data_IF_555229019649
#
_entry.id   IF_555229019649
#
_cell.length_a   1.000
_cell.length_b   1.000
_cell.length_c   1.000
_cell.angle_alpha   90.00
_cell.angle_beta   90.00
_cell.angle_gamma   90.00
#
_symmetry.space_group_name_H-M   'P 1'
#
loop_
_entity.id
_entity.type
_entity.pdbx_description
1 polymer ?
#
# COMPACT_ATOMS: atom_id res chain seq x y z
N UNK A 1 -27.67 -4.36 21.09
CA UNK A 1 -26.48 -5.55 21.65
C UNK A 1 -25.00 -5.19 20.77
N UNK A 2 -24.05 -4.54 21.71
CA UNK A 2 -23.09 -3.99 20.99
C UNK A 2 -22.19 -5.42 20.83
N UNK A 3 -21.58 -5.89 19.07
CA UNK A 3 -21.17 -6.61 18.85
C UNK A 3 -19.77 -6.86 19.74
N UNK A 4 -19.17 -7.68 20.32
CA UNK A 4 -18.10 -8.10 21.04
C UNK A 4 -16.82 -8.08 20.30
N UNK A 5 -16.17 -7.22 20.57
CA UNK A 5 -14.48 -6.88 19.36
C UNK A 5 -14.10 -8.22 19.98
N UNK A 6 -14.12 -9.57 19.89
CA UNK A 6 -13.64 -10.58 20.14
C UNK A 6 -13.11 -10.99 18.72
N UNK A 7 -11.61 -10.38 18.51
CA UNK A 7 -10.73 -10.86 17.24
C UNK A 7 -10.80 -12.09 17.65
N UNK A 8 -11.22 -12.72 16.74
CA UNK A 8 -10.93 -14.27 16.20
C UNK A 8 -9.29 -14.07 15.38
N UNK A 9 -8.17 -14.60 16.46
CA UNK A 9 -7.28 -14.71 15.84
C UNK A 9 -7.14 -15.15 14.67
N UNK A 10 -8.07 -16.38 13.86
CA UNK A 10 -7.73 -16.61 12.36
C UNK A 10 -8.43 -15.42 11.89
N UNK A 11 -9.25 -14.99 11.66
CA UNK A 11 -9.77 -13.38 10.76
C UNK A 11 -8.20 -12.69 11.24
N UNK A 12 -8.00 -12.03 12.23
CA UNK A 12 -6.78 -11.05 12.52
C UNK A 12 -5.40 -11.66 11.60
N UNK A 13 -5.10 -12.84 11.40
CA UNK A 13 -3.76 -13.67 10.96
C UNK A 13 -4.56 -13.55 8.89
N UNK A 14 -5.57 -13.71 8.83
CA UNK A 14 -5.71 -13.74 7.38
C UNK A 14 -5.67 -12.20 7.23
N UNK A 15 -6.22 -11.27 7.39
CA UNK A 15 -6.21 -10.18 7.03
C UNK A 15 -5.24 -9.40 7.17
N UNK A 16 -4.16 -9.66 8.41
CA UNK A 16 -3.04 -9.08 7.92
C UNK A 16 -1.89 -9.65 7.00
N UNK A 17 -2.14 -10.84 6.94
CA UNK A 17 -1.67 -11.40 5.97
C UNK A 17 -1.94 -11.03 4.43
N UNK A 18 -3.19 -10.94 4.29
CA UNK A 18 -3.51 -10.32 3.15
C UNK A 18 -3.07 -8.63 2.91
N UNK A 19 -3.81 -8.37 3.54
CA UNK A 19 -2.33 -6.90 3.86
C UNK A 19 -1.19 -6.63 3.62
N UNK A 20 -0.44 -7.38 4.23
CA UNK A 20 1.25 -7.45 4.17
C UNK A 20 1.79 -7.89 2.81
N UNK A 21 0.84 -9.24 2.48
CA UNK A 21 1.69 -9.59 1.48
C UNK A 21 0.85 -8.73 -0.07
N UNK A 22 -0.37 -8.21 -0.04
CA UNK A 22 -0.53 -7.83 -1.22
C UNK A 22 0.28 -6.33 -1.17
N UNK A 23 -0.22 -5.60 -0.23
CA UNK A 23 0.36 -4.21 -0.50
C UNK A 23 2.28 -4.39 -0.55
N UNK A 24 2.78 -5.70 0.03
CA UNK A 24 4.50 -5.49 -0.11
C UNK A 24 4.77 -5.68 -1.44
N UNK A 25 4.11 -6.55 -2.27
CA UNK A 25 4.40 -6.80 -3.51
C UNK A 25 3.66 -6.12 -4.49
N UNK A 26 2.88 -5.34 -4.40
CA UNK A 26 2.22 -4.16 -5.18
C UNK A 26 3.98 -2.80 -4.54
N UNK A 27 4.03 -2.70 -3.90
CA UNK A 27 4.99 -1.82 -4.01
C UNK A 27 6.41 -1.83 -3.95
N UNK A 28 6.46 -3.20 -4.24
CA UNK A 28 7.85 -3.53 -4.63
C UNK A 28 8.28 -2.96 -5.75
N UNK A 29 9.28 -2.14 -6.31
CA UNK A 29 9.73 -1.43 -7.56
C UNK A 29 8.60 -0.61 -7.97
N UNK A 30 7.76 -0.09 -7.11
CA UNK A 30 6.96 1.13 -7.66
C UNK A 30 7.42 2.52 -7.31
N UNK A 31 6.80 3.46 -8.13
CA UNK A 31 7.35 4.63 -8.19
C UNK A 31 7.84 5.47 -6.92
N UNK A 32 7.19 4.93 -5.67
CA UNK A 32 7.43 5.42 -4.52
C UNK A 32 8.34 5.43 -4.17
N UNK A 33 8.90 3.47 -4.04
CA UNK A 33 10.16 3.10 -3.94
C UNK A 33 11.34 4.03 -4.09
N UNK A 34 11.02 3.91 -5.98
CA UNK A 34 12.41 4.98 -6.55
C UNK A 34 12.12 6.27 -6.06
N UNK A 35 11.37 6.85 -5.89
CA UNK A 35 11.19 7.89 -4.92
C UNK A 35 12.04 8.40 -3.92
N UNK A 36 11.64 7.13 -2.84
CA UNK A 36 12.42 6.85 -1.71
C UNK A 36 13.82 7.13 -2.02
N UNK A 37 14.30 5.89 -2.58
CA UNK A 37 15.52 5.28 -2.65
C UNK A 37 16.11 6.82 -3.13
N UNK A 38 15.81 7.47 -4.08
CA UNK A 38 16.33 9.01 -5.05
C UNK A 38 16.70 10.13 -3.76
N UNK A 39 15.24 10.07 -2.87
CA UNK A 39 15.46 10.83 -1.88
C UNK A 39 16.75 10.78 -0.83
N UNK A 40 16.79 9.19 -0.25
CA UNK A 40 17.60 8.94 0.33
C UNK A 40 19.14 8.86 0.05
N UNK A 41 19.24 8.65 -1.57
CA UNK A 41 20.72 8.91 -2.15
C UNK A 41 21.29 10.49 -1.59
N UNK A 42 20.00 11.65 -1.76
CA UNK A 42 20.08 12.64 -1.37
C UNK A 42 20.52 13.66 -0.09
N UNK A 43 19.71 12.90 0.81
CA UNK A 43 19.14 13.65 2.28
C UNK A 43 19.41 12.49 3.45
N UNK A 44 19.94 11.00 2.84
CA UNK A 44 20.67 10.19 4.19
C UNK A 44 19.35 9.32 4.36
N UNK A 45 19.43 8.00 4.61
CA UNK A 45 18.41 7.24 5.19
C UNK A 45 17.93 7.57 6.16
N UNK A 46 17.64 8.06 7.20
CA UNK A 46 17.48 8.15 8.51
C UNK A 46 16.35 9.26 8.06
N UNK A 47 16.25 10.76 7.91
CA UNK A 47 15.40 11.53 7.67
C UNK A 47 14.44 11.13 6.44
N UNK A 48 14.66 10.28 5.58
CA UNK A 48 13.83 10.21 4.58
C UNK A 48 13.01 8.61 4.98
N UNK A 49 13.54 7.27 5.48
CA UNK A 49 12.60 6.53 5.93
C UNK A 49 11.76 7.09 7.06
N UNK A 50 11.92 7.95 8.08
CA UNK A 50 11.02 8.36 9.29
C UNK A 50 9.79 9.19 8.03
N UNK A 51 10.11 9.81 7.24
CA UNK A 51 9.24 10.60 6.30
C UNK A 51 8.41 9.89 5.87
N UNK A 52 8.83 9.16 5.00
CA UNK A 52 7.84 8.01 4.21
C UNK A 52 7.27 7.18 5.26
N UNK A 53 8.11 6.89 6.18
CA UNK A 53 7.13 6.04 6.84
C UNK A 53 5.48 6.69 7.80
N UNK A 54 6.05 8.04 8.49
CA UNK A 54 4.95 8.60 8.62
C UNK A 54 3.40 9.16 7.76
N UNK A 55 4.30 9.34 6.90
CA UNK A 55 3.33 9.27 5.38
C UNK A 55 2.10 7.81 5.06
N UNK A 56 3.01 6.74 5.27
CA UNK A 56 2.17 5.73 5.36
C UNK A 56 1.27 5.12 6.67
N UNK A 57 1.84 5.65 7.82
CA UNK A 57 1.43 5.87 8.79
C UNK A 57 -0.39 6.92 8.70
N UNK A 58 0.02 7.75 8.39
CA UNK A 58 -1.34 8.37 8.37
C UNK A 58 -2.56 8.26 6.87
N UNK A 59 -1.63 7.95 5.60
CA UNK A 59 -2.55 7.22 4.61
C UNK A 59 -3.14 6.03 5.15
N UNK A 60 -2.54 5.04 5.49
CA UNK A 60 -3.39 3.75 6.22
C UNK A 60 -4.66 3.88 7.07
N UNK A 61 -4.02 4.95 8.11
CA UNK A 61 -4.97 5.45 9.10
C UNK A 61 -6.32 5.92 8.28
N UNK A 62 -6.21 6.52 7.28
CA UNK A 62 -7.48 7.04 6.53
C UNK A 62 -8.21 6.14 6.00
N UNK A 63 -7.11 5.13 4.86
CA UNK A 63 -8.05 4.25 4.41
C UNK A 63 -8.67 3.14 5.49
N UNK A 64 -8.22 2.82 6.25
CA UNK A 64 -8.60 1.48 7.31
C UNK A 64 -10.29 2.38 7.68
N UNK A 65 -9.82 3.27 8.08
CA UNK A 65 -10.99 4.08 8.79
C UNK A 65 -12.26 4.39 7.92
N UNK A 66 -11.92 4.94 6.50
CA UNK A 66 -12.66 4.83 5.42
C UNK A 66 -13.14 3.03 5.04
N UNK A 67 -12.52 2.38 4.73
CA UNK A 67 -12.73 1.28 4.68
C UNK A 67 -14.05 0.44 5.78
N UNK A 68 -14.15 1.02 7.26
CA UNK A 68 -14.68 0.58 7.86
C UNK A 68 -15.82 1.16 8.13
N UNK A 69 -16.02 2.38 7.53
CA UNK A 69 -17.32 3.24 7.63
C UNK A 69 -18.04 2.76 6.25
N UNK A 70 -17.03 2.70 5.15
CA UNK A 70 -17.85 1.71 4.31
C UNK A 70 -18.57 0.09 4.76
N UNK A 71 -17.66 -0.44 5.61
CA UNK A 71 -18.15 -1.87 5.66
C UNK A 71 -19.42 -1.96 7.06
N UNK A 72 -19.93 -0.76 7.50
CA UNK A 72 -20.46 -0.69 8.28
C UNK A 72 -22.23 0.27 7.66
N UNK A 73 -22.47 0.64 6.68
CA UNK A 73 -23.21 1.30 5.62
C UNK A 73 -23.31 0.23 4.68
N UNK A 74 -22.84 -0.51 3.64
CA UNK A 74 -22.66 -1.33 2.52
C UNK A 74 -22.94 -2.55 2.42
N UNK A 75 -23.48 -3.09 1.64
CA UNK A 75 -24.09 -4.90 2.14
C UNK A 75 -22.91 -5.30 1.57
N UNK A 76 -22.34 -6.06 2.34
CA UNK A 76 -20.89 -7.48 2.17
C UNK A 76 -21.16 -7.84 1.08
N UNK A 77 -22.14 -8.25 -0.21
CA UNK A 77 -22.29 -8.42 -1.47
C UNK A 77 -21.24 -7.54 -2.71
N UNK A 78 -22.44 -6.14 -2.10
CA UNK A 78 -21.55 -4.77 -3.35
C UNK A 78 -19.66 -4.52 -2.72
N UNK A 79 -19.72 -4.91 -1.29
CA UNK A 79 -17.88 -4.56 -1.17
C UNK A 79 -17.39 -5.48 -1.85
N UNK A 80 -17.44 -6.39 -2.06
CA UNK A 80 -16.93 -8.14 -2.70
C UNK A 80 -16.82 -7.86 -4.23
N UNK A 81 -18.26 -7.11 -4.88
CA UNK A 81 -17.96 -7.01 -6.45
C UNK A 81 -17.24 -5.43 -6.51
N UNK A 82 -17.66 -4.42 -5.38
CA UNK A 82 -16.59 -2.64 -5.60
C UNK A 82 -15.13 -3.99 -5.74
N UNK A 83 -14.73 -4.39 -4.28
CA UNK A 83 -13.56 -4.82 -3.95
C UNK A 83 -12.62 -5.64 -5.24
N UNK A 84 -13.32 -6.56 -5.25
CA UNK A 84 -13.10 -7.32 -7.22
C UNK A 84 -12.34 -6.50 -7.92
N UNK A 85 -13.53 -5.52 -8.59
CA UNK A 85 -13.12 -4.61 -9.33
C UNK A 85 -12.29 -3.96 -9.11
N UNK A 86 -12.17 -3.04 -8.25
CA UNK A 86 -10.91 -2.41 -7.79
C UNK A 86 -9.18 -2.98 -7.96
N UNK A 87 -9.10 -3.96 -7.00
CA UNK A 87 -8.04 -5.29 -7.47
C UNK A 87 -7.39 -5.67 -8.97
N UNK A 88 -9.03 -5.75 -9.99
CA UNK A 88 -8.59 -6.27 -11.64
C UNK A 88 -8.43 -5.09 -11.98
N UNK A 89 -9.05 -4.07 -11.99
CA UNK A 89 -8.41 -2.61 -12.60
C UNK A 89 -7.32 -1.81 -12.38
N UNK A 90 -6.14 -1.95 -10.46
CA UNK A 90 -4.86 -1.85 -10.86
C UNK A 90 -4.31 -3.00 -11.00
N UNK A 91 -4.52 -4.01 -11.28
CA UNK A 91 -3.68 -5.23 -11.68
C UNK A 91 -3.38 -4.70 -13.27
N UNK A 92 -4.14 -4.59 -14.00
CA UNK A 92 -4.41 -3.98 -15.47
C UNK A 92 -3.88 -2.64 -15.29
N UNK A 93 -4.06 -1.71 -14.85
CA UNK A 93 -3.55 -0.74 -14.62
C UNK A 93 -2.12 -0.60 -14.15
N UNK A 94 -1.32 -1.51 -13.90
CA UNK A 94 0.25 -1.81 -13.18
C UNK A 94 0.47 -2.56 -14.17
N UNK A 95 0.47 -2.86 -15.53
CA UNK A 95 1.05 -3.23 -17.02
C UNK A 95 1.64 -1.60 -17.58
N UNK A 96 1.03 -1.28 -17.81
CA UNK A 96 1.07 0.71 -17.86
C UNK A 96 2.45 0.94 -17.67
N UNK A 97 3.04 1.49 -18.57
CA UNK A 97 4.51 2.11 -18.15
C UNK A 97 3.93 3.45 -17.35
N UNK A 98 4.40 3.94 -16.15
CA UNK A 98 4.39 4.89 -15.19
C UNK A 98 5.01 6.05 -16.09
N UNK A 99 4.94 7.37 -16.40
CA UNK A 99 6.10 8.45 -16.73
C UNK A 99 6.66 8.63 -15.56
N UNK A 100 7.72 8.74 -14.92
CA UNK A 100 8.64 9.45 -14.43
C UNK A 100 8.55 10.96 -13.99
N UNK A 101 7.16 10.99 -13.58
CA UNK A 101 7.23 12.73 -13.14
C UNK A 101 8.16 12.78 -11.79
N UNK A 102 9.47 14.19 -12.54
CA UNK A 102 10.45 14.39 -11.38
C UNK A 102 9.85 15.29 -10.54
N UNK A 103 9.67 15.18 -9.43
CA UNK A 103 9.26 15.91 -8.57
C UNK A 103 10.14 16.82 -7.37
N UNK A 104 10.23 18.06 -8.09
CA UNK A 104 11.65 18.90 -7.54
C UNK A 104 11.11 19.96 -6.73
N UNK A 105 10.36 19.34 -5.37
CA UNK A 105 9.59 19.79 -4.68
C UNK A 105 10.80 19.79 -3.57
N UNK A 106 11.49 20.87 -3.54
CA UNK A 106 12.36 21.03 -2.14
C UNK A 106 12.08 21.50 -0.77
N UNK A 107 11.75 21.10 -0.19
CA UNK A 107 11.63 21.73 1.08
C UNK A 107 12.96 21.83 1.88
N UNK A 108 13.35 22.83 2.91
CA UNK A 108 14.24 22.69 3.71
C UNK A 108 14.99 21.44 4.67
N UNK A 109 13.59 20.99 4.99
CA UNK A 109 14.21 19.47 5.78
C UNK A 109 13.75 18.16 4.93
N UNK A 110 14.73 17.50 5.09
CA UNK A 110 14.58 16.37 4.13
C UNK A 110 13.09 15.17 4.74
N UNK A 111 13.15 15.34 6.28
CA UNK A 111 12.11 14.49 6.58
C UNK A 111 10.58 15.05 6.06
N UNK A 112 10.15 16.44 6.07
CA UNK A 112 9.18 16.88 5.54
C UNK A 112 9.13 16.70 4.29
N UNK A 113 10.43 17.31 3.60
CA UNK A 113 10.12 16.90 1.65
C UNK A 113 9.52 15.14 1.43
N UNK A 114 10.46 14.38 2.12
CA UNK A 114 10.06 13.11 1.77
C UNK A 114 8.30 12.39 2.26
N UNK A 115 7.93 12.95 3.52
CA UNK A 115 6.94 12.92 4.14
C UNK A 115 5.61 13.28 3.03
N UNK A 116 6.14 14.99 2.78
CA UNK A 116 4.77 15.37 1.52
C UNK A 116 5.16 14.32 0.02
N UNK A 117 6.09 14.09 0.04
CA UNK A 117 6.55 13.38 -1.44
C UNK A 117 5.62 12.04 -1.65
N UNK A 118 6.04 11.14 -0.58
CA UNK A 118 5.27 10.06 -0.53
C UNK A 118 3.52 10.27 0.22
N UNK A 119 3.44 11.18 0.73
CA UNK A 119 1.81 11.16 0.73
C UNK A 119 0.75 11.74 -0.31
N UNK A 120 1.95 12.72 -1.04
CA UNK A 120 1.28 13.17 -2.23
C UNK A 120 1.05 11.75 -3.45
N UNK A 121 2.50 10.82 -3.34
CA UNK A 121 2.56 9.93 -4.46
C UNK A 121 1.30 9.11 -4.26
N UNK A 122 1.00 8.38 -2.82
CA UNK A 122 0.35 7.57 -2.15
C UNK A 122 -1.17 7.49 -2.08
N UNK A 123 -1.50 9.13 -2.08
CA UNK A 123 -2.63 9.56 -2.26
C UNK A 123 -3.46 9.25 -2.99
N UNK A 124 -4.73 8.28 -2.96
CA UNK A 124 -5.59 7.84 -3.69
C UNK A 124 -5.14 6.15 -4.66
N UNK A 125 -3.56 6.12 -4.41
CA UNK A 125 -2.98 4.98 -4.79
C UNK A 125 -3.33 3.32 -4.77
N UNK A 126 -3.14 2.27 -5.67
CA UNK A 126 -3.62 0.97 -5.35
C UNK A 126 -3.51 0.37 -4.31
N UNK A 127 -2.34 1.04 -3.49
CA UNK A 127 -2.28 0.59 -2.31
C UNK A 127 -3.12 1.07 -0.94
N UNK A 128 -3.56 1.94 -1.25
CA UNK A 128 -4.49 2.98 -0.28
C UNK A 128 -6.08 2.41 -0.27
N UNK A 129 -6.09 2.07 -1.85
CA UNK A 129 -7.39 1.50 -2.31
C UNK A 129 -7.81 -0.10 -1.94
N UNK A 130 -6.34 -0.55 -2.02
CA UNK A 130 -6.73 -2.37 -1.47
C UNK A 130 -6.60 -2.49 -0.35
N UNK A 131 -6.41 -1.50 0.68
CA UNK A 131 -6.64 -1.16 2.41
C UNK A 131 -8.38 -0.82 3.08
N UNK A 132 -8.94 0.31 1.72
CA UNK A 132 -10.23 0.83 1.84
C UNK A 132 -11.08 -0.75 1.67
N UNK A 133 -10.91 -1.54 0.43
CA UNK A 133 -11.43 -2.70 0.15
C UNK A 133 -11.37 -3.94 1.17
N UNK A 134 -9.83 -4.01 1.70
CA UNK A 134 -9.32 -5.50 2.31
C UNK A 134 -10.10 -5.08 3.74
N UNK A 135 -10.08 -3.64 4.47
CA UNK A 135 -10.88 -3.54 5.67
C UNK A 135 -12.59 -3.23 5.68
N UNK A 136 -13.07 -3.22 4.76
CA UNK A 136 -14.48 -3.46 4.34
C UNK A 136 -15.21 -4.92 4.68
N UNK A 137 -14.28 -5.53 3.49
CA UNK A 137 -14.04 -7.13 3.33
C UNK A 137 -13.81 -7.77 5.07
N UNK A 138 -12.93 -7.70 4.97
CA UNK A 138 -12.45 -8.54 6.33
C UNK A 138 -13.25 -8.09 7.90
N UNK A 139 -13.12 -6.46 8.05
CA UNK A 139 -14.18 -6.20 9.00
C UNK A 139 -12.77 -6.37 10.29
N UNK A 140 -11.74 -6.09 10.05
CA UNK A 140 -10.86 -5.87 10.55
C UNK A 140 -9.70 -5.07 10.44
N UNK A 141 -9.99 -3.68 10.47
CA UNK A 141 -9.23 -2.31 10.33
C UNK A 141 -7.97 -2.50 11.09
N UNK A 142 -7.48 -3.07 12.89
CA UNK A 142 -6.30 -2.74 13.06
C UNK A 142 -5.37 -4.27 12.38
N UNK A 143 -5.97 -5.39 11.85
CA UNK A 143 -5.06 -5.93 11.56
C UNK A 143 -4.37 -5.54 10.40
N UNK A 144 -5.25 -5.10 9.27
CA UNK A 144 -5.50 -4.44 8.03
C UNK A 144 -4.22 -2.98 8.08
N UNK A 145 -4.28 -2.35 8.84
CA UNK A 145 -3.70 -1.05 9.53
C UNK A 145 -2.11 -1.91 9.76
N UNK A 146 -2.34 -2.92 10.82
CA UNK A 146 -0.76 -3.60 10.43
C UNK A 146 0.00 -4.05 9.59
N UNK A 147 -0.36 -4.78 8.72
CA UNK A 147 -0.56 -5.47 7.66
C UNK A 147 0.16 -5.00 7.02
N UNK A 148 -0.88 -3.98 6.32
CA UNK A 148 -0.21 -2.83 4.86
C UNK A 148 0.93 -1.95 5.34
N UNK A 149 0.75 -0.98 7.15
CA UNK A 149 2.03 -0.44 7.07
C UNK A 149 2.94 -1.04 7.36
N UNK A 150 3.01 -2.34 8.19
CA UNK A 150 4.42 -3.38 7.65
C UNK A 150 5.03 -3.82 6.80
N UNK A 151 3.97 -4.00 5.75
CA UNK A 151 4.62 -3.70 4.27
C UNK A 151 5.48 -3.11 3.71
N UNK A 152 4.64 -1.47 4.03
CA UNK A 152 5.46 -0.25 3.30
C UNK A 152 6.67 0.10 3.94
N UNK A 153 6.25 -0.05 5.36
CA UNK A 153 7.74 -0.11 6.29
C UNK A 153 8.88 -0.67 5.64
N UNK A 154 8.69 -2.11 5.13
CA UNK A 154 9.36 -2.64 4.53
C UNK A 154 10.07 -2.36 3.56
N UNK A 155 9.35 -2.21 2.36
CA UNK A 155 10.00 -2.11 0.78
C UNK A 155 10.31 -0.43 1.00
N UNK A 156 9.77 0.58 1.81
CA UNK A 156 10.18 2.13 2.17
C UNK A 156 12.11 1.45 3.06
N UNK A 157 12.26 0.47 3.99
CA UNK A 157 13.15 0.55 4.51
C UNK A 157 14.35 -0.21 3.43
N UNK A 158 13.59 -1.09 2.74
CA UNK A 158 14.54 -1.57 1.12
C UNK A 158 15.18 -0.31 0.37
N UNK A 159 14.13 0.08 -0.19
CA UNK A 159 14.29 1.50 -1.01
C UNK A 159 15.21 1.89 -0.47
N UNK A 160 15.34 3.05 0.56
CA UNK A 160 15.67 3.64 1.77
C UNK A 160 17.24 3.15 1.45
N UNK A 161 17.56 2.01 2.30
CA UNK A 161 18.86 1.34 2.22
C UNK A 161 19.60 1.37 0.99
N UNK A 162 19.19 0.43 -0.08
CA UNK A 162 19.25 0.36 -1.54
C UNK A 162 19.87 1.98 -2.10
N UNK A 163 19.20 2.96 -1.89
CA UNK A 163 19.25 4.33 -2.27
C UNK A 163 20.90 4.74 -1.70
N UNK A 164 21.01 4.99 -0.63
CA UNK A 164 21.95 5.13 0.50
C UNK A 164 23.70 4.41 -0.18
N UNK A 165 23.25 3.35 -0.75
CA UNK A 165 24.42 2.21 -1.06
C UNK A 165 24.74 1.90 -2.45
N UNK A 166 23.45 2.23 -3.04
CA UNK A 166 24.01 1.56 -4.57
C UNK A 166 22.26 1.86 -5.32
N UNK A 167 22.53 3.03 -6.43
CA UNK A 167 21.39 3.48 -6.97
C UNK A 167 21.70 2.56 -8.29
N UNK A 168 20.92 1.97 -8.84
CA UNK A 168 20.16 1.03 -10.42
C UNK A 168 20.30 -0.22 -10.39
N UNK A 169 19.72 -1.19 -9.41
CA UNK A 169 20.23 -2.73 -10.07
C UNK A 169 18.92 -3.21 -10.11
N UNK A 170 18.16 -3.09 -10.07
CA UNK A 170 16.66 -3.81 -10.09
C UNK A 170 15.73 -3.43 -11.37
N UNK A 171 15.85 -4.30 -12.40
CA UNK A 171 14.60 -4.45 -13.44
C UNK A 171 13.20 -4.44 -13.02
N UNK A 172 12.94 -2.88 -12.83
CA UNK A 172 11.31 -2.35 -12.40
C UNK A 172 10.11 -2.85 -12.93
N UNK A 173 10.52 -3.47 -14.36
CA UNK A 173 9.84 -3.82 -15.26
C UNK A 173 8.59 -5.19 -14.83
N UNK A 174 9.66 -6.15 -14.35
CA UNK A 174 9.61 -7.42 -13.70
C UNK A 174 8.66 -7.48 -12.53
N UNK A 175 9.21 -6.37 -11.74
CA UNK A 175 8.29 -6.31 -10.43
C UNK A 175 7.00 -5.88 -11.11
N UNK A 176 6.70 -5.09 -11.45
CA UNK A 176 5.20 -4.10 -12.08
C UNK A 176 4.64 -5.29 -12.34
N UNK A 177 5.08 -5.89 -13.39
CA UNK A 177 4.19 -7.54 -14.18
C UNK A 177 3.59 -8.92 -13.10
N UNK A 178 4.72 -9.13 -12.20
CA UNK A 178 4.28 -9.73 -11.33
C UNK A 178 3.28 -8.90 -9.99
N UNK A 179 3.49 -7.25 -9.93
CA UNK A 179 2.32 -6.79 -8.81
C UNK A 179 0.91 -7.05 -9.40
N UNK A 180 1.10 -6.51 -10.82
CA UNK A 180 0.17 -6.55 -11.82
C UNK A 180 -0.70 -7.60 -11.80
N UNK A 181 0.01 -9.35 -12.03
CA UNK A 181 -0.60 -10.48 -11.60
C UNK A 181 -1.42 -10.88 -10.72
N UNK A 182 -0.19 -10.80 -9.15
CA UNK A 182 -1.02 -10.55 -8.07
C UNK A 182 -2.50 -9.78 -7.91
N UNK A 183 -2.35 -8.46 -8.10
CA UNK A 183 -3.65 -7.98 -8.06
C UNK A 183 -5.02 -8.61 -8.49
N UNK A 184 -4.63 -9.30 -10.25
CA UNK A 184 -5.86 -9.82 -11.00
C UNK A 184 -6.44 -11.02 -9.86
N UNK A 185 -5.25 -11.66 -9.68
CA UNK A 185 -5.80 -13.07 -9.16
C UNK A 185 -6.00 -12.60 -7.55
N UNK A 186 -5.60 -11.82 -6.76
CA UNK A 186 -7.07 -11.45 -5.69
C UNK A 186 -7.93 -10.80 -6.02
N UNK A 187 -8.19 -10.18 -7.25
CA UNK A 187 -9.58 -9.61 -7.94
C UNK A 187 -10.81 -10.86 -7.90
N UNK A 188 -9.91 -11.96 -8.67
CA UNK A 188 -10.72 -13.27 -9.09
C UNK A 188 -10.57 -13.47 -7.84
N UNK A 189 -9.84 -13.96 -6.70
CA UNK A 189 -10.12 -14.50 -5.67
C UNK A 189 -11.62 -13.70 -4.48
N UNK A 190 -11.27 -12.68 -4.46
CA UNK A 190 -12.58 -12.09 -3.77
C UNK A 190 -13.48 -12.44 -4.65
N UNK A 191 -13.82 -11.73 -6.09
CA UNK A 191 -14.92 -12.19 -6.82
C UNK A 191 -15.86 -13.93 -6.21
N UNK A 192 -15.06 -14.95 -6.34
CA UNK A 192 -15.60 -15.67 -6.18
C UNK A 192 -16.15 -16.14 -4.41
N UNK A 193 -15.42 -15.15 -3.56
CA UNK A 193 -15.86 -15.24 -2.17
C UNK A 193 -14.67 -16.44 -1.92
N UNK A 194 -13.80 -16.59 -2.15
CA UNK A 194 -12.69 -17.81 -1.64
C UNK A 194 -11.68 -17.26 -0.51
N UNK A 195 -11.47 -15.58 -0.90
CA UNK A 195 -10.74 -14.39 0.27
C UNK A 195 -12.10 -13.65 1.48
#
# INVERSE_FOLDING_TARGET
MRPRIGYNLHVFVKAFGAAFGLNFIAELGDKTQIAILTLSARYGFVPVFIGAALAFVILNALAVTVGAIIAEYVPETVIRYLAAAVFIIFGLLSFRPEKEEESERTTKSPLLTSLLVVALMEFGDKTQLSLVALTSKYRAPIAIFLGGTAALWITSLIGALVGEGLGSVIPFKWVRIASGVVFIIFGILIAFGIL
#
